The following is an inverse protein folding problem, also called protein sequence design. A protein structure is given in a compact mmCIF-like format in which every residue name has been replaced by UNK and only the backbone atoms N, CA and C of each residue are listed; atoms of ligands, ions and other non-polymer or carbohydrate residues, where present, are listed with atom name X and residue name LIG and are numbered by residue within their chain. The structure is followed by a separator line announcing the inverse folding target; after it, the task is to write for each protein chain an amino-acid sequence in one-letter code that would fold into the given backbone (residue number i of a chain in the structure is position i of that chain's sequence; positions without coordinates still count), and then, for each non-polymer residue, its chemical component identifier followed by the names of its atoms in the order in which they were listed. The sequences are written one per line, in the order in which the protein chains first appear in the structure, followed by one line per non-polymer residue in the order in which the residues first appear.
data_IF_718632554153
#
_entry.id   IF_718632554153
#
_cell.length_a   1.000
_cell.length_b   1.000
_cell.length_c   1.000
_cell.angle_alpha   90.00
_cell.angle_beta   90.00
_cell.angle_gamma   90.00
#
_symmetry.space_group_name_H-M   'P 1'
#
loop_
_entity.id
_entity.type
_entity.pdbx_description
1 polymer ?
#
# COMPACT_ATOMS: atom_id res chain seq x y z
N UNK A 1 12.56 3.85 5.98
CA UNK A 1 13.97 4.23 6.60
C UNK A 1 14.30 3.06 7.15
N UNK A 2 13.80 2.58 8.27
CA UNK A 2 14.26 1.69 9.59
C UNK A 2 14.84 0.48 8.57
N UNK A 3 13.81 0.13 7.70
CA UNK A 3 14.32 -1.19 7.34
C UNK A 3 14.68 -1.02 5.73
N UNK A 4 14.41 -0.45 5.08
CA UNK A 4 14.62 0.10 3.71
C UNK A 4 16.14 0.40 3.51
N UNK A 5 16.39 1.09 4.50
CA UNK A 5 17.34 2.48 4.31
C UNK A 5 17.03 3.65 3.93
N UNK A 6 16.14 3.28 2.74
CA UNK A 6 15.38 4.78 2.10
C UNK A 6 14.51 6.02 3.06
N UNK A 7 14.75 7.15 2.32
CA UNK A 7 14.39 8.26 2.98
C UNK A 7 12.96 8.52 2.61
N UNK A 8 11.89 8.06 3.85
CA UNK A 8 10.47 8.33 3.87
C UNK A 8 10.25 9.79 3.12
N UNK A 9 9.04 9.52 2.41
CA UNK A 9 8.31 10.83 1.81
C UNK A 9 7.86 11.58 3.34
N UNK A 10 7.93 13.10 2.77
CA UNK A 10 7.67 13.42 4.54
C UNK A 10 6.34 14.82 3.88
N UNK A 11 6.13 14.18 2.86
CA UNK A 11 5.24 15.57 2.30
C UNK A 11 3.70 14.73 2.43
N UNK A 12 2.27 15.20 2.57
CA UNK A 12 1.47 14.21 2.86
C UNK A 12 0.67 15.01 1.61
N UNK A 13 0.66 14.46 0.56
CA UNK A 13 -0.52 14.66 -1.03
C UNK A 13 -1.36 15.36 -0.44
N UNK A 14 -1.82 16.59 -0.99
CA UNK A 14 -3.35 16.92 -0.49
C UNK A 14 -4.64 15.95 -1.70
N UNK A 15 -5.38 15.77 -1.25
CA UNK A 15 -6.69 14.64 -1.41
C UNK A 15 -7.03 15.02 -2.85
N UNK A 16 -7.18 16.21 -3.63
CA UNK A 16 -7.86 16.43 -4.94
C UNK A 16 -6.63 16.60 -5.79
N UNK A 17 -5.19 16.64 -5.64
CA UNK A 17 -3.90 16.19 -6.16
C UNK A 17 -4.20 14.38 -6.82
N UNK A 18 -4.02 14.15 -5.74
CA UNK A 18 -4.19 12.30 -5.71
C UNK A 18 -5.61 11.78 -6.48
N UNK A 19 -6.72 12.35 -5.71
CA UNK A 19 -7.76 12.25 -6.51
C UNK A 19 -7.79 12.45 -8.06
N UNK A 20 -6.95 13.80 -8.69
CA UNK A 20 -7.13 13.93 -10.17
C UNK A 20 -5.84 12.88 -11.10
N UNK A 21 -4.51 12.43 -10.31
CA UNK A 21 -3.41 11.90 -10.81
C UNK A 21 -4.33 10.32 -10.97
N UNK A 22 -5.17 9.76 -10.22
CA UNK A 22 -6.07 8.44 -9.57
C UNK A 22 -6.64 8.64 -11.49
N UNK A 23 -7.10 9.83 -11.68
CA UNK A 23 -8.30 9.66 -12.76
C UNK A 23 -7.72 9.32 -14.23
N UNK A 24 -6.52 10.49 -13.81
CA UNK A 24 -5.80 9.93 -15.51
C UNK A 24 -5.05 9.15 -15.94
N UNK A 25 -4.51 7.99 -14.62
CA UNK A 25 -3.99 6.81 -14.43
C UNK A 25 -4.95 6.07 -14.72
N UNK A 26 -6.10 5.67 -14.01
CA UNK A 26 -7.48 5.19 -14.43
C UNK A 26 -7.80 5.28 -16.00
N UNK A 27 -7.79 5.98 -16.43
CA UNK A 27 -8.32 6.77 -18.19
C UNK A 27 -7.12 5.94 -18.90
N UNK A 28 -6.16 6.48 -19.01
CA UNK A 28 -4.57 6.37 -19.69
C UNK A 28 -4.61 4.98 -19.54
N UNK A 29 -3.96 4.58 -18.44
CA UNK A 29 -3.12 2.88 -17.97
C UNK A 29 -4.15 2.15 -18.10
N UNK A 30 -5.16 2.42 -17.71
CA UNK A 30 -6.86 1.58 -17.52
C UNK A 30 -7.25 1.13 -18.61
N UNK A 31 -7.94 2.33 -19.31
CA UNK A 31 -8.76 2.22 -20.37
C UNK A 31 -8.35 2.22 -21.76
N UNK A 32 -6.88 2.85 -21.84
CA UNK A 32 -6.72 3.18 -23.24
C UNK A 32 -5.60 1.91 -23.32
N UNK A 33 -4.70 1.95 -22.44
CA UNK A 33 -3.50 0.92 -22.72
C UNK A 33 -4.10 -0.24 -21.81
N UNK A 34 -4.95 -0.56 -21.37
CA UNK A 34 -5.23 -1.85 -21.09
C UNK A 34 -4.52 -2.66 -19.94
N UNK A 35 -4.11 -1.36 -18.68
CA UNK A 35 -2.83 -2.50 -18.11
C UNK A 35 -3.44 -2.09 -16.71
N UNK A 36 -2.76 -2.48 -15.87
CA UNK A 36 -3.19 -2.40 -14.49
C UNK A 36 -3.16 -0.96 -14.08
N UNK A 37 -3.80 0.09 -13.47
CA UNK A 37 -3.25 1.40 -12.70
C UNK A 37 -2.51 0.95 -12.05
N UNK A 38 -1.69 2.15 -11.38
CA UNK A 38 -0.69 2.27 -10.23
C UNK A 38 -1.79 3.12 -9.29
N UNK A 39 -2.54 3.89 -9.60
CA UNK A 39 -3.29 4.77 -8.71
C UNK A 39 -4.75 4.86 -9.40
N UNK A 40 -5.61 3.82 -8.54
CA UNK A 40 -7.01 3.18 -8.84
C UNK A 40 -7.60 4.70 -8.18
N UNK A 41 -8.65 5.14 -9.00
CA UNK A 41 -10.02 5.70 -7.98
C UNK A 41 -10.47 5.55 -6.77
N UNK A 42 -10.43 4.13 -6.68
CA UNK A 42 -11.15 3.22 -5.34
C UNK A 42 -10.03 3.22 -4.08
N UNK A 43 -8.24 3.35 -4.51
CA UNK A 43 -7.63 3.25 -3.92
C UNK A 43 -7.60 4.80 -2.77
N UNK A 44 -7.65 5.25 -3.75
CA UNK A 44 -7.65 7.05 -3.02
C UNK A 44 -8.95 7.56 -2.34
N UNK A 45 -9.83 6.63 -2.27
CA UNK A 45 -11.03 7.34 -1.99
C UNK A 45 -11.24 6.43 -0.41
N UNK A 46 -10.46 5.18 -0.45
CA UNK A 46 -10.56 4.41 0.70
C UNK A 46 -9.32 5.09 1.78
N UNK A 47 -8.03 5.39 1.05
CA UNK A 47 -7.23 6.79 1.82
C UNK A 47 -7.69 7.66 2.48
N UNK A 48 -8.85 8.45 2.44
CA UNK A 48 -9.37 9.00 2.96
C UNK A 48 -10.00 8.57 4.43
N UNK A 49 -10.44 7.20 4.05
CA UNK A 49 -10.94 6.80 5.35
C UNK A 49 -10.47 6.09 6.56
N UNK A 50 -10.44 6.61 7.97
CA UNK A 50 -9.83 5.95 8.98
C UNK A 50 -10.30 4.57 8.93
N UNK A 51 -9.51 3.77 9.44
CA UNK A 51 -10.43 2.22 8.75
C UNK A 51 -9.70 1.94 10.57
N UNK A 52 -10.22 1.03 11.16
CA UNK A 52 -10.00 1.03 12.41
C UNK A 52 -10.52 -0.53 12.58
N UNK A 53 -9.74 -1.37 13.12
CA UNK A 53 -9.38 -3.16 12.08
C UNK A 53 -8.85 -3.41 13.99
N UNK A 54 -9.71 -4.92 14.86
CA UNK A 54 -8.90 -5.87 15.22
C UNK A 54 -9.09 -7.42 14.90
N UNK A 55 -8.07 -7.89 15.30
CA UNK A 55 -7.68 -9.45 15.42
C UNK A 55 -8.57 -10.01 16.64
N UNK A 56 -9.00 -9.21 17.34
CA UNK A 56 -9.73 -10.15 18.55
C UNK A 56 -10.70 -11.45 18.04
N UNK A 57 -11.35 -11.42 17.20
CA UNK A 57 -12.10 -12.62 16.93
C UNK A 57 -11.69 -13.38 15.96
N UNK A 58 -10.10 -13.46 15.24
CA UNK A 58 -9.45 -14.56 14.85
C UNK A 58 -8.75 -15.33 15.76
N UNK A 59 -8.63 -14.16 16.77
CA UNK A 59 -7.28 -14.61 17.94
C UNK A 59 -8.20 -15.82 18.96
N UNK A 60 -9.66 -15.16 19.21
CA UNK A 60 -10.89 -16.20 19.84
C UNK A 60 -11.16 -17.70 19.17
N UNK A 61 -11.28 -17.47 18.28
CA UNK A 61 -11.98 -18.41 17.21
C UNK A 61 -11.51 -19.45 16.63
N UNK A 62 -9.65 -18.68 16.05
CA UNK A 62 -9.40 -19.50 15.03
C UNK A 62 -8.04 -19.92 15.55
N UNK A 63 -7.52 -19.61 16.92
CA UNK A 63 -6.45 -19.24 17.88
C UNK A 63 -5.43 -18.26 17.27
N UNK A 64 -5.60 -17.74 16.43
CA UNK A 64 -4.84 -16.74 15.87
C UNK A 64 -3.94 -16.16 16.75
N UNK A 65 -2.50 -16.27 16.31
CA UNK A 65 -1.51 -15.44 17.21
C UNK A 65 -0.68 -14.31 16.22
N UNK A 66 -1.12 -12.49 16.92
CA UNK A 66 -0.96 -11.56 16.00
C UNK A 66 0.76 -11.71 16.61
N UNK A 67 1.43 -11.49 15.25
CA UNK A 67 3.14 -11.12 15.16
C UNK A 67 3.27 -9.47 14.75
N UNK A 68 4.94 -9.70 15.16
CA UNK A 68 5.47 -8.19 15.10
C UNK A 68 5.25 -8.33 13.21
N UNK A 69 4.95 -7.00 12.54
CA UNK A 69 5.11 -7.09 10.73
C UNK A 69 6.82 -6.70 10.96
N UNK A 70 7.34 -6.57 11.67
CA UNK A 70 8.53 -6.29 11.04
C UNK A 70 9.43 -7.73 10.31
N UNK A 71 9.30 -8.48 10.63
CA UNK A 71 9.63 -9.47 10.25
C UNK A 71 9.26 -9.40 8.73
N UNK A 72 7.82 -9.75 8.52
CA UNK A 72 7.44 -9.80 7.34
C UNK A 72 8.34 -8.72 6.30
N UNK A 73 7.95 -7.36 6.41
CA UNK A 73 8.14 -6.40 5.75
C UNK A 73 10.09 -6.66 5.26
N UNK A 74 10.56 -7.20 6.51
CA UNK A 74 11.91 -7.28 6.50
C UNK A 74 12.41 -8.36 5.33
N UNK A 75 11.89 -9.42 5.26
CA UNK A 75 11.69 -10.34 4.36
C UNK A 75 11.12 -10.14 2.97
N UNK A 76 10.48 -9.53 2.40
CA UNK A 76 9.67 -8.82 1.94
C UNK A 76 11.00 -7.84 1.11
N UNK A 77 11.46 -7.06 1.48
CA UNK A 77 12.65 -6.17 1.57
C UNK A 77 13.65 -6.75 0.87
N UNK A 78 14.14 -7.69 1.24
CA UNK A 78 15.29 -8.77 1.42
C UNK A 78 14.95 -9.38 -0.24
N UNK A 79 13.86 -9.73 -0.22
CA UNK A 79 13.26 -10.29 -1.94
C UNK A 79 13.28 -9.18 -3.01
N UNK A 80 12.92 -8.41 -2.97
CA UNK A 80 13.31 -6.89 -3.64
C UNK A 80 14.33 -6.74 -3.83
N UNK A 81 15.32 -6.84 -3.21
CA UNK A 81 16.87 -6.64 -3.30
C UNK A 81 17.79 -7.53 -4.28
N UNK A 82 17.09 -9.07 -3.52
CA UNK A 82 17.87 -10.32 -4.70
C UNK A 82 17.13 -9.99 -6.02
N UNK A 83 15.98 -9.88 -6.01
CA UNK A 83 15.52 -9.30 -7.14
C UNK A 83 15.77 -8.63 -8.43
N UNK A 84 16.98 -7.57 -8.04
CA UNK A 84 17.00 -6.22 -8.35
C UNK A 84 15.64 -5.27 -8.51
N UNK A 85 15.18 -5.25 -7.31
CA UNK A 85 13.63 -4.66 -7.77
C UNK A 85 13.92 -2.73 -6.69
N UNK A 86 15.34 -3.06 -5.71
CA UNK A 86 14.92 -2.16 -4.39
C UNK A 86 16.33 -1.21 -5.19
#
# INVERSE_FOLDING_TARGET
AHITGLPSPKIRVPYGVAFGAAIIDEIVTGRILKREPRATIDAVRMGRKKMFVTSRKAERELGWRVVPVDYALARAVDWFRAHGYA
#
